data_IF_002542388514
#
_entry.id   IF_002542388514
#
_cell.length_a   1.000
_cell.length_b   1.000
_cell.length_c   1.000
_cell.angle_alpha   90.00
_cell.angle_beta   90.00
_cell.angle_gamma   90.00
#
_symmetry.space_group_name_H-M   'P 1'
#
loop_
_entity.id
_entity.type
_entity.pdbx_description
1 polymer ?
#
# COMPACT_ATOMS: atom_id res chain seq x y z
N UNK A 1 -6.12 5.65 8.63
CA UNK A 1 -5.70 6.11 7.20
C UNK A 1 -6.88 5.91 6.46
N UNK A 2 -7.79 4.65 6.37
CA UNK A 2 -9.20 4.78 5.96
C UNK A 2 -10.22 5.82 5.83
N UNK A 3 -10.24 6.49 7.24
CA UNK A 3 -11.36 7.61 6.93
C UNK A 3 -10.74 8.58 5.91
N UNK A 4 -9.41 9.03 6.27
CA UNK A 4 -8.54 10.16 4.71
C UNK A 4 -8.86 9.42 3.52
N UNK A 5 -8.66 8.47 3.36
CA UNK A 5 -8.96 8.25 2.10
C UNK A 5 -10.24 8.09 1.54
N UNK A 6 -11.19 7.79 2.09
CA UNK A 6 -12.76 8.23 1.84
C UNK A 6 -13.14 9.90 2.01
N UNK A 7 -12.29 10.52 2.79
CA UNK A 7 -12.55 12.18 2.34
C UNK A 7 -12.05 12.10 1.09
N UNK A 8 -11.02 11.74 0.93
CA UNK A 8 -10.00 12.30 -0.87
C UNK A 8 -11.22 11.41 -1.75
N UNK A 9 -11.88 10.57 -2.09
CA UNK A 9 -12.44 10.20 -2.55
C UNK A 9 -13.68 11.14 -2.52
N UNK A 10 -14.35 11.29 -1.53
CA UNK A 10 -15.65 12.56 -0.89
C UNK A 10 -15.08 13.62 -2.44
N UNK A 11 -13.78 14.08 -2.26
CA UNK A 11 -13.55 15.30 -2.68
C UNK A 11 -13.91 15.15 -4.19
N UNK A 12 -12.74 13.88 -4.40
CA UNK A 12 -12.71 13.72 -6.22
C UNK A 12 -13.79 13.40 -7.03
N UNK A 13 -15.18 12.78 -5.88
CA UNK A 13 -16.44 13.13 -6.49
C UNK A 13 -16.88 13.85 -6.91
N UNK A 14 -16.55 15.22 -6.26
CA UNK A 14 -17.04 16.66 -6.55
C UNK A 14 -16.30 17.22 -7.99
N UNK A 15 -15.11 16.21 -8.57
CA UNK A 15 -14.29 16.83 -9.79
C UNK A 15 -14.65 15.70 -10.85
N UNK A 16 -14.71 16.34 -12.39
CA UNK A 16 -14.68 15.26 -13.11
C UNK A 16 -13.01 13.96 -13.27
N UNK A 17 -13.76 13.00 -13.39
CA UNK A 17 -12.66 12.28 -13.10
C UNK A 17 -11.36 12.44 -14.40
N UNK A 18 -10.50 11.81 -13.49
CA UNK A 18 -8.63 12.61 -14.51
C UNK A 18 -8.28 11.01 -15.42
N UNK A 19 -8.17 10.12 -14.91
CA UNK A 19 -8.55 8.69 -15.70
C UNK A 19 -9.12 7.55 -15.35
N UNK A 20 -8.73 6.79 -15.71
CA UNK A 20 -9.54 5.18 -15.74
C UNK A 20 -8.19 4.34 -14.12
N UNK A 21 -8.90 4.53 -13.08
CA UNK A 21 -8.30 4.07 -11.96
C UNK A 21 -8.51 2.20 -12.35
N UNK A 22 -7.33 1.72 -12.51
CA UNK A 22 -7.19 0.61 -13.08
C UNK A 22 -6.20 -0.30 -11.74
N UNK A 23 -4.88 0.98 -11.67
CA UNK A 23 -4.01 0.40 -10.85
C UNK A 23 -4.20 0.15 -9.27
N UNK A 24 -5.43 1.80 -8.94
CA UNK A 24 -5.74 2.00 -7.76
C UNK A 24 -6.94 1.05 -7.08
N UNK A 25 -7.60 -0.09 -7.61
CA UNK A 25 -8.10 -0.95 -7.15
C UNK A 25 -7.65 -2.07 -7.08
N UNK A 26 -6.84 -2.24 -7.55
CA UNK A 26 -6.20 -3.31 -8.02
C UNK A 26 -4.61 -3.27 -6.75
N UNK A 27 -4.05 -2.29 -6.69
CA UNK A 27 -3.15 -2.14 -5.01
C UNK A 27 -4.14 -2.06 -4.19
N UNK A 28 -5.03 -1.85 -3.77
CA UNK A 28 -5.88 -1.82 -2.64
C UNK A 28 -6.46 -3.47 -2.83
N UNK A 29 -6.69 -4.37 -3.35
CA UNK A 29 -7.13 -5.73 -3.56
C UNK A 29 -5.67 -6.50 -2.16
N UNK A 30 -4.82 -6.15 -3.27
CA UNK A 30 -4.09 -7.04 -2.36
C UNK A 30 -3.40 -6.17 -1.52
N UNK A 31 -3.80 -4.88 -0.93
CA UNK A 31 -3.30 -4.12 0.96
C UNK A 31 -4.87 -5.35 1.56
N UNK A 32 -5.65 -5.41 1.15
CA UNK A 32 -6.73 -6.02 1.71
C UNK A 32 -6.31 -7.10 2.31
N UNK A 33 -6.15 -7.95 1.60
CA UNK A 33 -5.47 -9.56 1.32
C UNK A 33 -4.16 -9.25 2.28
N UNK A 34 -3.46 -8.38 2.39
CA UNK A 34 -1.69 -8.85 3.36
C UNK A 34 -2.40 -8.14 5.29
N UNK A 35 -3.69 -7.16 5.10
CA UNK A 35 -4.41 -6.91 6.19
C UNK A 35 -4.87 -8.15 6.66
N UNK A 36 -5.63 -9.18 5.93
CA UNK A 36 -6.35 -10.30 6.46
C UNK A 36 -5.58 -11.16 6.83
N UNK A 37 -4.18 -11.58 5.61
CA UNK A 37 -3.05 -12.62 5.72
C UNK A 37 -2.18 -12.51 7.34
N UNK A 38 -1.95 -11.42 6.99
CA UNK A 38 -1.25 -10.81 8.84
C UNK A 38 -2.14 -11.01 9.71
N UNK A 39 -3.13 -10.86 9.87
CA UNK A 39 -4.25 -11.58 11.28
C UNK A 39 -4.48 -12.91 11.27
N UNK A 40 -4.46 -13.42 9.76
CA UNK A 40 -4.47 -14.99 9.85
C UNK A 40 -3.21 -15.59 10.89
N UNK A 41 -2.18 -14.55 10.13
CA UNK A 41 -0.86 -15.34 10.52
C UNK A 41 -1.12 -15.22 12.03
N UNK A 42 -1.06 -13.60 12.64
CA UNK A 42 -1.14 -14.01 14.02
C UNK A 42 -2.06 -14.87 14.71
N UNK A 43 -3.28 -15.12 14.73
CA UNK A 43 -4.15 -16.00 15.03
C UNK A 43 -3.80 -17.15 15.21
N UNK A 44 -3.24 -18.14 14.00
CA UNK A 44 -3.00 -19.08 13.74
C UNK A 44 -1.03 -19.31 14.37
N UNK A 45 -0.59 -18.48 14.48
CA UNK A 45 1.19 -18.30 14.98
C UNK A 45 1.71 -18.74 13.37
N UNK A 46 1.43 -18.33 12.09
CA UNK A 46 1.46 -19.14 11.26
C UNK A 46 2.53 -18.26 10.63
N UNK A 47 4.07 -18.34 10.95
CA UNK A 47 5.44 -17.81 10.45
C UNK A 47 5.25 -17.59 8.95
N UNK A 48 4.84 -18.76 7.66
CA UNK A 48 5.29 -18.86 6.76
C UNK A 48 3.96 -17.78 6.06
N UNK A 49 2.75 -17.81 6.49
CA UNK A 49 1.44 -16.67 6.11
C UNK A 49 2.19 -15.64 6.16
N UNK A 50 2.97 -14.87 7.57
CA UNK A 50 3.65 -14.14 8.33
C UNK A 50 4.79 -13.54 7.02
N UNK A 51 5.74 -14.33 6.88
CA UNK A 51 6.77 -14.40 5.82
C UNK A 51 6.09 -14.15 4.10
N UNK A 52 5.09 -14.51 3.58
CA UNK A 52 4.23 -14.15 2.45
C UNK A 52 3.89 -12.82 2.67
N UNK A 53 2.88 -12.22 3.48
CA UNK A 53 3.07 -10.98 3.59
C UNK A 53 4.37 -9.83 3.32
N UNK A 54 5.27 -10.11 4.04
CA UNK A 54 6.05 -9.37 3.97
C UNK A 54 6.76 -9.40 2.34
N UNK A 55 6.71 -10.80 1.54
CA UNK A 55 6.94 -10.01 0.30
C UNK A 55 5.92 -9.66 -0.75
N UNK A 56 5.08 -9.59 -0.27
CA UNK A 56 3.74 -9.33 -0.93
C UNK A 56 3.74 -7.15 -0.81
N UNK A 57 4.67 -6.81 -0.22
CA UNK A 57 4.63 -5.72 0.53
C UNK A 57 5.55 -4.63 -1.02
N UNK A 58 6.55 -5.49 -1.67
CA UNK A 58 7.24 -5.30 -2.46
C UNK A 58 6.27 -5.04 -4.05
N UNK A 59 4.92 -5.82 -4.34
CA UNK A 59 4.47 -5.54 -4.99
C UNK A 59 3.00 -4.37 -4.66
N UNK A 60 2.53 -3.35 -3.56
CA UNK A 60 2.26 -2.40 -2.89
C UNK A 60 3.31 -1.35 -3.54
N UNK A 61 4.82 -1.30 -3.01
CA UNK A 61 5.56 -0.02 -3.60
C UNK A 61 6.01 -0.09 -4.77
N UNK A 62 5.92 -1.11 -5.92
CA UNK A 62 5.88 -1.04 -7.18
C UNK A 62 4.69 -0.64 -7.95
N UNK A 63 3.30 -0.87 -7.52
CA UNK A 63 2.23 0.00 -7.79
C UNK A 63 1.64 1.20 -7.23
N UNK A 64 2.82 2.03 -6.07
CA UNK A 64 2.71 3.18 -5.84
C UNK A 64 3.74 3.86 -6.44
N UNK A 65 4.86 3.34 -7.02
CA UNK A 65 5.63 3.83 -7.29
C UNK A 65 4.93 3.98 -9.02
N UNK A 66 4.27 3.04 -9.70
CA UNK A 66 3.70 3.17 -11.11
C UNK A 66 2.67 4.25 -11.43
N UNK A 67 1.56 4.74 -10.25
CA UNK A 67 0.58 5.29 -9.97
C UNK A 67 1.26 6.75 -9.67
N UNK A 68 2.30 6.86 -8.83
CA UNK A 68 3.11 8.07 -8.79
C UNK A 68 3.72 8.83 -10.17
N UNK A 69 4.71 8.10 -10.90
CA UNK A 69 5.01 8.76 -12.26
C UNK A 69 4.06 8.83 -13.15
N UNK A 70 2.96 8.29 -13.35
CA UNK A 70 1.83 8.24 -14.22
C UNK A 70 0.94 9.77 -13.50
N UNK A 71 0.81 9.43 -12.25
CA UNK A 71 0.11 10.74 -12.30
C UNK A 71 0.82 12.15 -12.21
N UNK A 72 2.50 11.77 -12.10
CA UNK A 72 3.58 13.39 -12.91
C UNK A 72 3.46 13.55 -13.96
N UNK A 73 2.87 12.68 -14.91
CA UNK A 73 2.74 12.92 -16.59
C UNK A 73 1.20 13.55 -16.68
N UNK A 74 0.20 13.78 -15.98
CA UNK A 74 -0.87 14.37 -16.09
C UNK A 74 -0.26 15.82 -15.54
N UNK A 75 0.24 15.88 -14.45
CA UNK A 75 0.70 17.15 -13.65
C UNK A 75 1.28 17.96 -14.68
N UNK A 76 2.44 17.48 -15.55
CA UNK A 76 2.67 17.98 -16.70
C UNK A 76 2.54 18.24 -17.58
N UNK A 77 1.77 17.56 -18.14
CA UNK A 77 1.16 17.83 -19.13
C UNK A 77 -0.42 19.18 -19.43
N UNK A 78 -1.02 19.18 -17.75
CA UNK A 78 -1.94 19.96 -17.74
C UNK A 78 -2.09 20.30 -16.09
N UNK A 79 -1.71 21.64 -15.66
CA UNK A 79 -1.64 21.86 -13.95
C UNK A 79 -2.45 22.43 -13.76
N UNK A 80 -3.68 22.14 -14.14
CA UNK A 80 -5.31 22.19 -13.73
C UNK A 80 -5.63 21.05 -13.19
N UNK A 81 -4.85 19.35 -13.78
CA UNK A 81 -4.86 18.00 -12.93
C UNK A 81 -4.05 18.11 -11.04
N UNK A 82 -3.38 19.66 -11.29
CA UNK A 82 -2.25 19.10 -9.88
C UNK A 82 -3.42 18.52 -8.82
N UNK A 83 -4.67 19.28 -8.70
CA UNK A 83 -5.53 18.86 -7.10
C UNK A 83 -5.89 17.72 -7.55
N UNK A 84 -6.45 16.73 -8.72
CA UNK A 84 -6.97 15.41 -8.82
C UNK A 84 -5.81 14.65 -8.27
N UNK A 85 -4.87 14.98 -8.78
CA UNK A 85 -3.31 14.11 -9.07
C UNK A 85 -3.07 13.89 -7.90
N UNK A 86 -3.18 14.67 -7.46
CA UNK A 86 -2.86 15.02 -5.42
C UNK A 86 -3.42 14.31 -4.30
N UNK A 87 -4.78 14.33 -4.77
CA UNK A 87 -5.86 13.34 -4.13
C UNK A 87 -5.25 12.11 -4.40
N UNK A 88 -5.11 11.69 -5.76
CA UNK A 88 -5.49 10.43 -6.27
C UNK A 88 -3.60 9.63 -5.52
N UNK A 89 -2.81 10.61 -5.62
CA UNK A 89 -1.54 9.92 -4.66
C UNK A 89 -1.43 9.62 -3.34
N UNK A 90 -2.27 10.69 -2.82
CA UNK A 90 -2.64 11.04 -1.17
C UNK A 90 -3.49 9.07 -1.00
N UNK A 91 -4.25 8.89 -1.78
CA UNK A 91 -5.13 7.38 -1.80
C UNK A 91 -4.22 6.48 -2.23
N UNK A 92 -3.21 6.75 -2.80
CA UNK A 92 -2.12 5.60 -3.16
C UNK A 92 -1.08 5.39 -1.85
N UNK A 93 -0.97 6.75 -1.45
CA UNK A 93 0.29 6.80 -0.26
C UNK A 93 -0.95 6.27 0.81
N UNK A 94 -1.67 6.25 1.49
CA UNK A 94 -2.83 5.83 2.00
C UNK A 94 -2.63 3.99 2.04
N UNK A 95 -2.74 3.41 1.22
CA UNK A 95 -2.67 2.12 0.95
C UNK A 95 -1.30 1.76 1.01
N UNK A 96 -0.38 2.63 0.98
CA UNK A 96 1.22 2.04 1.04
C UNK A 96 1.35 1.80 2.32
N UNK A 97 0.56 2.93 3.07
CA UNK A 97 0.28 2.66 4.78
C UNK A 97 -0.29 1.64 5.07
N UNK A 98 -1.00 1.77 4.73
CA UNK A 98 -2.09 0.45 5.19
C UNK A 98 -1.08 -0.95 5.05
N UNK A 99 -0.52 -1.03 3.60
CA UNK A 99 0.50 -2.34 3.94
C UNK A 99 1.76 -2.27 4.54
N UNK A 100 2.44 -1.01 4.88
CA UNK A 100 3.36 -0.94 6.04
C UNK A 100 3.16 -1.77 6.90
N UNK A 101 1.65 -0.76 8.01
CA UNK A 101 0.83 -1.99 9.26
C UNK A 101 0.91 -3.62 9.03
N UNK A 102 0.58 -3.66 8.00
CA UNK A 102 0.33 -5.67 7.68
C UNK A 102 1.43 -6.12 7.63
N UNK A 103 2.63 -5.41 6.86
CA UNK A 103 4.03 -6.30 7.45
C UNK A 103 4.98 -5.85 8.72
N UNK A 104 4.14 -5.03 9.51
CA UNK A 104 4.51 -4.71 10.81
C UNK A 104 4.17 -5.41 11.40
N UNK A 105 2.65 -5.97 11.53
CA UNK A 105 1.94 -6.76 12.10
C UNK A 105 2.68 -8.54 12.13
N UNK A 106 2.89 -8.53 10.56
CA UNK A 106 3.94 -9.86 9.92
C UNK A 106 4.99 -9.99 10.99
N UNK A 107 5.61 -8.91 10.87
CA UNK A 107 7.16 -9.13 11.56
C UNK A 107 7.39 -9.57 13.30
N UNK A 108 6.04 -8.98 13.88
CA UNK A 108 5.68 -9.31 14.92
C UNK A 108 5.09 -10.54 15.47
N UNK A 109 4.57 -11.59 14.55
CA UNK A 109 4.10 -12.72 14.47
C UNK A 109 5.19 -13.94 14.26
N UNK A 110 6.23 -13.27 13.37
CA UNK A 110 7.79 -13.91 13.44
C UNK A 110 8.84 -13.96 14.32
N UNK A 111 8.75 -12.88 15.55
CA UNK A 111 9.20 -12.42 16.36
C UNK A 111 8.85 -13.22 17.62
N UNK A 112 7.22 -13.35 17.87
CA UNK A 112 6.65 -14.17 18.83
C UNK A 112 6.59 -15.04 18.52
N UNK A 113 6.54 -16.01 17.50
CA UNK A 113 7.09 -17.49 17.17
C UNK A 113 8.36 -18.00 17.24
N UNK A 114 9.32 -17.22 16.49
CA UNK A 114 11.04 -17.37 16.58
C UNK A 114 11.95 -17.03 17.42
N UNK A 115 11.31 -15.85 18.09
CA UNK A 115 12.35 -15.08 19.07
C UNK A 115 13.00 -14.89 18.39
N UNK A 116 13.27 -13.98 17.06
CA UNK A 116 13.87 -13.35 16.03
C UNK A 116 13.70 -12.58 16.00
N UNK A 117 14.28 -10.98 15.97
CA UNK A 117 13.96 -9.90 15.20
C UNK A 117 14.64 -9.68 14.37
N UNK A 118 13.39 -9.76 13.30
CA UNK A 118 13.80 -9.47 11.86
C UNK A 118 13.15 -8.18 11.21
N UNK A 119 12.73 -7.38 11.83
CA UNK A 119 12.28 -5.54 11.69
C UNK A 119 13.87 -5.26 11.00
N UNK A 120 13.94 -4.66 10.12
CA UNK A 120 15.43 -3.50 9.38
C UNK A 120 16.07 -4.26 8.91
N UNK A 121 16.15 -5.55 8.60
CA UNK A 121 17.28 -6.66 8.31
C UNK A 121 16.81 -6.41 6.40
N UNK A 122 17.96 -5.33 5.89
CA UNK A 122 17.49 -5.37 4.45
C UNK A 122 17.71 -6.42 3.81
N UNK A 123 17.26 -6.51 2.50
CA UNK A 123 17.75 -7.44 1.66
C UNK A 123 19.08 -7.38 1.03
N UNK A 124 19.80 -8.41 0.92
CA UNK A 124 21.00 -7.67 0.20
C UNK A 124 21.43 -7.53 -0.96
N UNK A 125 20.54 -6.87 -1.67
CA UNK A 125 20.22 -6.51 -3.09
C UNK A 125 19.63 -5.00 -2.80
N UNK A 126 19.83 -3.96 -2.06
CA UNK A 126 19.39 -2.43 -1.88
C UNK A 126 20.36 -1.93 -1.90
N UNK A 127 21.76 -1.76 -2.74
CA UNK A 127 22.83 -1.04 -2.78
C UNK A 127 22.74 -0.57 -4.43
#
# INVERSE_FOLDING_TARGET
>A
MAVNLCERVLELNQEPQLKPYIDLPTMSNIVQMMVKESLDAFVKEDVQLASKVKQEDTKVDNYHDQIFRELLTYMIEDPKTITRATRLLFISKYLERIADHAVNIAELVIFMVEGKIIRHLKSPHEE
#
